data_IF_739343437638
#
_entry.id   IF_739343437638
#
_cell.length_a   1.000
_cell.length_b   1.000
_cell.length_c   1.000
_cell.angle_alpha   90.00
_cell.angle_beta   90.00
_cell.angle_gamma   90.00
#
_symmetry.space_group_name_H-M   'P 1'
#
loop_
_entity.id
_entity.type
_entity.pdbx_description
1 polymer ?
#
# COMPACT_ATOMS: atom_id res chain seq x y z
N UNK A 1 -12.81 -2.38 -15.86
CA UNK A 1 -11.10 -2.60 -16.05
C UNK A 1 -11.25 -3.67 -15.41
N UNK A 2 -10.77 -4.77 -15.69
CA UNK A 2 -10.99 -6.43 -15.08
C UNK A 2 -9.64 -6.72 -14.94
N UNK A 3 -9.06 -7.28 -13.85
CA UNK A 3 -7.48 -7.88 -13.01
C UNK A 3 -7.80 -9.06 -12.66
N UNK A 4 -7.00 -10.00 -12.68
CA UNK A 4 -6.51 -11.25 -11.92
C UNK A 4 -5.26 -11.15 -10.97
N UNK A 5 -5.52 -11.53 -9.79
CA UNK A 5 -4.41 -11.41 -8.53
C UNK A 5 -3.14 -12.61 -9.61
N UNK A 6 -2.05 -12.19 -8.94
CA UNK A 6 -1.04 -13.12 -9.91
C UNK A 6 -1.32 -14.41 -9.53
N UNK A 7 -1.72 -14.79 -8.19
CA UNK A 7 -2.46 -16.09 -7.84
C UNK A 7 -3.50 -16.75 -8.48
N UNK A 8 -4.36 -15.98 -9.29
CA UNK A 8 -5.74 -16.20 -9.75
C UNK A 8 -7.17 -16.05 -8.98
N UNK A 9 -6.57 -16.29 -7.85
CA UNK A 9 -7.60 -16.60 -6.54
C UNK A 9 -8.76 -15.38 -6.33
N UNK A 10 -8.16 -13.85 -7.01
CA UNK A 10 -9.34 -12.89 -6.98
C UNK A 10 -9.09 -12.35 -8.13
N UNK A 11 -10.23 -11.90 -8.59
CA UNK A 11 -10.88 -10.95 -9.38
C UNK A 11 -11.54 -9.68 -9.60
N UNK A 12 -10.54 -8.50 -9.56
CA UNK A 12 -10.57 -7.27 -9.74
C UNK A 12 -11.39 -6.94 -11.09
N UNK A 13 -12.67 -6.24 -10.50
CA UNK A 13 -13.59 -5.47 -11.90
C UNK A 13 -14.11 -3.95 -10.94
N UNK A 14 -13.36 -3.16 -11.88
CA UNK A 14 -13.50 -1.76 -11.96
C UNK A 14 -14.72 -1.30 -12.54
N UNK A 15 -15.92 -0.46 -12.42
CA UNK A 15 -16.86 0.01 -12.69
C UNK A 15 -16.68 1.24 -12.98
N UNK A 16 -17.22 2.12 -14.48
CA UNK A 16 -17.47 3.16 -14.85
C UNK A 16 -17.93 4.53 -13.63
N UNK A 17 -18.22 4.04 -12.49
CA UNK A 17 -18.11 4.63 -11.28
C UNK A 17 -16.98 4.86 -10.51
N UNK A 18 -15.92 3.80 -10.93
CA UNK A 18 -14.78 3.92 -10.40
C UNK A 18 -14.77 3.01 -9.15
N UNK A 19 -15.60 2.60 -8.65
CA UNK A 19 -15.84 1.60 -7.39
C UNK A 19 -15.23 0.21 -8.18
N UNK A 20 -14.92 -0.73 -7.16
CA UNK A 20 -14.11 -2.06 -7.52
C UNK A 20 -14.60 -3.19 -6.66
N UNK A 21 -15.31 -4.02 -7.36
CA UNK A 21 -15.38 -5.16 -6.67
C UNK A 21 -14.90 -6.16 -7.05
N UNK A 22 -14.60 -6.69 -5.52
CA UNK A 22 -13.28 -8.04 -5.66
C UNK A 22 -14.06 -9.40 -5.16
N UNK A 23 -13.78 -10.35 -6.12
CA UNK A 23 -14.48 -11.38 -5.71
C UNK A 23 -12.96 -12.69 -5.96
N UNK A 24 -13.93 -14.04 -5.71
CA UNK A 24 -13.06 -15.28 -4.82
C UNK A 24 -13.40 -16.16 -6.07
N UNK A 25 -12.35 -16.01 -7.10
CA UNK A 25 -12.70 -16.98 -8.62
C UNK A 25 -12.85 -18.23 -8.38
N UNK A 26 -12.53 -19.30 -7.25
CA UNK A 26 -12.66 -20.27 -7.35
C UNK A 26 -13.78 -20.77 -6.75
N UNK A 27 -14.97 -19.65 -5.55
CA UNK A 27 -16.57 -19.76 -5.27
C UNK A 27 -17.52 -18.96 -5.99
N UNK A 28 -16.47 -17.75 -6.60
CA UNK A 28 -17.29 -17.25 -7.37
C UNK A 28 -18.31 -16.16 -6.75
N UNK A 29 -17.85 -15.93 -5.33
CA UNK A 29 -18.81 -14.75 -4.78
C UNK A 29 -17.77 -13.64 -4.34
N UNK A 30 -18.88 -12.54 -4.40
CA UNK A 30 -18.66 -11.10 -4.62
C UNK A 30 -17.57 -11.12 -2.27
N UNK A 31 -16.81 -10.93 -2.55
CA UNK A 31 -15.69 -10.35 -1.47
C UNK A 31 -16.11 -9.32 -0.51
N UNK A 32 -15.63 -8.01 -1.06
CA UNK A 32 -15.71 -7.09 -1.46
C UNK A 32 -16.54 -5.64 -2.31
N UNK A 33 -16.80 -4.71 -2.46
CA UNK A 33 -16.82 -3.41 -2.85
C UNK A 33 -15.93 -2.52 -2.41
N UNK A 34 -15.35 -1.88 -2.74
CA UNK A 34 -14.31 -0.39 -2.60
C UNK A 34 -15.04 0.71 -3.02
N UNK A 35 -15.94 1.36 -2.65
CA UNK A 35 -17.14 2.92 -2.98
C UNK A 35 -15.48 3.34 -4.01
N UNK A 36 -16.10 4.03 -4.52
CA UNK A 36 -15.38 5.95 -5.59
C UNK A 36 -14.98 6.45 -4.33
N UNK A 37 -15.67 6.77 -3.02
CA UNK A 37 -15.00 7.60 -2.15
C UNK A 37 -13.87 7.12 -1.72
N UNK A 38 -13.74 5.50 -1.03
CA UNK A 38 -12.14 5.04 -0.65
C UNK A 38 -11.01 5.02 -2.39
N UNK A 39 -11.96 4.75 -3.55
CA UNK A 39 -10.62 4.92 -4.31
C UNK A 39 -10.85 5.50 -5.63
N UNK A 40 -10.75 6.77 -5.61
CA UNK A 40 -11.30 7.44 -6.63
C UNK A 40 -10.14 8.04 -7.72
N UNK A 41 -10.22 6.83 -8.35
CA UNK A 41 -8.99 6.55 -9.53
C UNK A 41 -8.77 5.27 -10.25
N UNK A 42 -8.63 5.63 -11.31
CA UNK A 42 -8.57 4.41 -12.53
C UNK A 42 -7.19 3.36 -11.77
N UNK A 43 -7.84 1.88 -11.41
CA UNK A 43 -7.14 1.08 -11.22
C UNK A 43 -6.61 0.85 -12.42
N UNK A 44 -4.79 0.44 -12.11
CA UNK A 44 -4.06 0.22 -13.19
C UNK A 44 -3.51 -0.67 -12.95
N UNK A 45 -3.16 -1.43 -11.98
CA UNK A 45 -2.34 -2.59 -11.55
C UNK A 45 -2.77 -3.20 -9.83
N UNK A 46 -2.13 -4.76 -9.65
CA UNK A 46 -2.42 -5.02 -8.65
C UNK A 46 -1.49 -6.24 -8.08
N UNK A 47 -0.91 -5.54 -7.55
CA UNK A 47 0.12 -6.99 -6.73
C UNK A 47 0.16 -7.12 -5.43
N UNK A 48 0.48 -8.56 -5.47
CA UNK A 48 0.28 -9.44 -4.24
C UNK A 48 1.59 -9.28 -3.80
N UNK A 49 1.60 -9.45 -2.14
CA UNK A 49 2.98 -9.51 -1.67
C UNK A 49 3.64 -11.28 -1.88
N UNK A 50 4.85 -11.28 -1.30
CA UNK A 50 5.45 -13.03 -1.40
C UNK A 50 4.88 -13.60 -0.80
N UNK A 51 4.67 -13.43 0.81
CA UNK A 51 3.96 -13.81 1.97
C UNK A 51 2.04 -13.71 1.41
N UNK A 52 1.84 -13.36 0.83
CA UNK A 52 0.07 -13.22 0.77
C UNK A 52 -0.44 -12.55 1.76
N UNK A 53 0.08 -11.79 2.16
CA UNK A 53 -0.43 -10.46 3.61
C UNK A 53 -0.93 -9.95 3.23
N UNK A 54 -0.11 -8.81 2.48
CA UNK A 54 -0.68 -7.47 1.43
C UNK A 54 -1.02 -7.79 0.22
N UNK A 55 -1.78 -6.75 -0.34
CA UNK A 55 -2.21 -6.76 -1.70
C UNK A 55 -2.21 -5.34 -1.81
N UNK A 56 -1.64 -4.62 -3.15
CA UNK A 56 -1.42 -3.02 -3.54
C UNK A 56 -2.89 -3.23 -4.91
N UNK A 57 -3.68 -1.96 -3.93
CA UNK A 57 -4.65 -1.60 -5.15
C UNK A 57 -4.05 -0.26 -6.32
N UNK A 58 -3.23 -0.27 -7.07
CA UNK A 58 -2.08 0.68 -7.82
C UNK A 58 -3.00 1.62 -8.96
N UNK A 59 -3.05 2.69 -8.57
CA UNK A 59 -4.00 3.47 -9.34
C UNK A 59 -3.61 4.73 -10.09
N UNK A 60 -4.11 5.44 -10.57
CA UNK A 60 -3.39 6.70 -11.93
C UNK A 60 -2.92 7.60 -10.56
N UNK A 61 -3.35 8.05 -9.83
CA UNK A 61 -3.79 8.75 -8.70
C UNK A 61 -3.60 9.15 -7.31
N UNK A 62 -3.99 6.87 -6.71
CA UNK A 62 -3.65 7.20 -5.72
C UNK A 62 -3.51 5.46 -5.94
N UNK A 63 -3.34 5.15 -4.24
CA UNK A 63 -2.75 3.75 -4.05
C UNK A 63 -3.25 2.98 -3.27
N UNK A 64 -3.32 1.82 -3.04
CA UNK A 64 -3.77 1.43 -1.35
C UNK A 64 -2.73 0.09 -1.41
N UNK A 65 -2.99 -0.10 0.04
CA UNK A 65 -2.34 -1.26 0.63
C UNK A 65 -3.32 -1.65 1.62
N UNK A 66 -3.61 -3.21 1.11
CA UNK A 66 -5.00 -3.53 1.74
C UNK A 66 -3.77 -5.46 2.00
N UNK A 67 -5.21 -5.32 3.54
CA UNK A 67 -4.48 -6.61 4.18
C UNK A 67 -5.33 -7.50 3.50
N UNK A 68 -4.87 -8.90 2.63
CA UNK A 68 -5.33 -9.76 1.99
C UNK A 68 -6.62 -10.73 2.88
N UNK A 69 -6.22 -10.89 4.16
CA UNK A 69 -7.19 -11.64 4.87
C UNK A 69 -8.87 -10.92 4.80
N UNK A 70 -8.88 -9.93 5.32
CA UNK A 70 -10.02 -8.97 5.13
C UNK A 70 -10.21 -7.89 4.42
N UNK A 71 -9.42 -7.71 3.66
CA UNK A 71 -9.81 -6.67 2.11
C UNK A 71 -9.71 -4.94 3.01
N UNK A 72 -8.89 -5.07 4.43
CA UNK A 72 -8.80 -3.78 4.79
C UNK A 72 -8.21 -2.95 4.58
N UNK A 73 -8.40 -1.08 4.01
CA UNK A 73 -7.21 -0.47 3.90
C UNK A 73 -6.27 -0.24 5.03
N UNK A 74 -5.19 -0.36 4.70
CA UNK A 74 -3.98 -0.56 5.73
C UNK A 74 -3.25 0.92 5.94
N UNK A 75 -3.42 1.20 4.01
CA UNK A 75 -2.82 2.58 3.64
C UNK A 75 -3.18 2.79 2.55
N UNK A 76 -3.08 4.29 1.88
CA UNK A 76 -3.09 5.42 1.17
C UNK A 76 -1.99 6.26 0.88
N UNK A 77 -1.44 6.12 -0.48
CA UNK A 77 -0.34 6.70 -0.36
C UNK A 77 -0.49 7.09 -2.15
N UNK A 78 0.53 7.84 -2.64
CA UNK A 78 0.65 8.44 -4.00
C UNK A 78 2.16 7.42 -4.49
N UNK A 79 1.85 6.44 -5.19
CA UNK A 79 3.00 5.66 -5.82
C UNK A 79 2.89 4.70 -7.11
N UNK A 80 3.37 5.13 -8.47
CA UNK A 80 3.74 4.59 -9.37
C UNK A 80 3.57 2.68 -9.51
N UNK A 81 4.52 2.26 -8.76
CA UNK A 81 4.56 0.39 -8.74
C UNK A 81 5.28 0.47 -6.88
N UNK A 82 4.94 -0.79 -7.03
CA UNK A 82 5.91 -1.63 -5.87
C UNK A 82 6.07 -2.93 -6.36
N UNK A 83 7.10 -3.64 -5.87
CA UNK A 83 7.96 -5.14 -5.73
C UNK A 83 6.90 -6.08 -4.81
N UNK A 84 6.94 -7.06 -5.24
CA UNK A 84 6.54 -8.61 -4.84
C UNK A 84 6.87 -8.58 -3.27
N UNK A 85 8.16 -8.29 -2.52
CA UNK A 85 8.46 -8.24 -1.46
C UNK A 85 8.03 -6.86 -0.52
N UNK A 86 7.20 -6.18 -1.16
CA UNK A 86 7.05 -5.03 -0.48
C UNK A 86 8.10 -4.59 0.07
N UNK A 87 9.23 -4.00 -0.64
CA UNK A 87 10.38 -3.44 -0.09
C UNK A 87 10.93 -2.34 -0.23
N UNK A 88 10.33 -2.25 -1.60
CA UNK A 88 10.57 -1.04 -2.10
C UNK A 88 9.84 -0.42 -3.24
N UNK A 89 8.94 0.53 -3.37
CA UNK A 89 8.41 1.60 -4.48
C UNK A 89 8.70 2.22 -4.91
N UNK A 90 7.71 2.35 -5.89
CA UNK A 90 8.26 3.68 -7.08
C UNK A 90 7.74 4.59 -7.18
N UNK A 91 8.13 5.88 -7.14
CA UNK A 91 7.20 7.02 -7.02
C UNK A 91 7.90 7.80 -8.03
N UNK A 92 6.66 8.40 -9.04
CA UNK A 92 7.47 9.56 -9.91
C UNK A 92 7.49 11.12 -9.40
N UNK A 93 6.74 11.18 -8.25
CA UNK A 93 6.81 12.32 -7.40
C UNK A 93 5.64 13.55 -8.51
N UNK A 94 4.39 13.53 -8.42
CA UNK A 94 3.14 14.20 -8.80
C UNK A 94 3.85 14.95 -9.52
N UNK A 95 3.50 14.86 -10.68
CA UNK A 95 3.94 16.57 -12.26
C UNK A 95 5.83 15.99 -11.94
N UNK A 96 6.59 15.46 -11.81
CA UNK A 96 7.71 15.17 -12.15
C UNK A 96 8.22 14.12 -13.12
N UNK A 97 9.10 14.61 -13.96
CA UNK A 97 10.24 13.41 -14.80
C UNK A 97 10.82 12.55 -13.68
N UNK A 98 10.95 12.91 -12.55
CA UNK A 98 12.13 11.70 -11.98
C UNK A 98 11.45 10.85 -11.39
N UNK A 99 12.32 9.80 -11.43
CA UNK A 99 12.08 8.12 -11.20
C UNK A 99 12.28 8.24 -9.59
N UNK A 100 11.87 7.61 -8.36
CA UNK A 100 12.33 7.43 -7.17
C UNK A 100 12.25 6.27 -7.14
N UNK A 101 13.34 5.52 -6.16
CA UNK A 101 12.84 4.30 -5.74
C UNK A 101 13.07 4.16 -3.97
N UNK A 102 12.47 3.73 -3.21
CA UNK A 102 12.05 4.08 -2.12
C UNK A 102 11.94 2.99 -1.47
N UNK A 103 12.41 2.91 -0.22
CA UNK A 103 12.43 1.53 0.88
C UNK A 103 11.05 1.94 1.63
N UNK A 104 10.21 0.71 1.84
CA UNK A 104 8.75 0.71 2.28
C UNK A 104 10.28 0.46 3.81
N UNK A 105 9.32 1.05 4.64
CA UNK A 105 9.27 0.82 6.20
C UNK A 105 8.11 0.27 6.89
N UNK A 106 8.01 -0.58 7.51
CA UNK A 106 7.30 -1.20 8.33
C UNK A 106 7.36 -0.15 10.05
N UNK A 107 6.44 -0.09 10.76
CA UNK A 107 6.76 0.40 12.20
C UNK A 107 7.66 0.41 12.93
N UNK A 108 7.94 -1.25 12.91
CA UNK A 108 8.65 -2.26 13.82
C UNK A 108 10.10 -1.90 13.08
N UNK A 109 10.07 -1.71 11.87
CA UNK A 109 11.91 -0.97 11.10
C UNK A 109 12.19 0.18 11.55
N UNK A 110 11.06 1.18 12.24
CA UNK A 110 11.47 2.04 12.36
C UNK A 110 12.15 2.47 13.69
N UNK A 111 11.09 1.97 14.73
CA UNK A 111 11.25 1.60 16.19
C UNK A 111 12.60 1.09 16.15
N UNK A 112 12.92 0.02 15.47
CA UNK A 112 14.52 -0.57 15.50
C UNK A 112 15.51 0.30 15.25
N UNK A 113 14.97 0.80 14.02
CA UNK A 113 16.02 1.79 13.58
C UNK A 113 16.06 2.99 14.91
N UNK A 114 15.19 3.81 15.15
CA UNK A 114 15.34 4.37 16.03
C UNK A 114 15.90 3.59 17.37
N UNK A 115 15.80 2.87 17.82
CA UNK A 115 16.42 2.00 19.01
C UNK A 115 18.02 1.79 18.69
N UNK A 116 17.95 1.35 17.44
CA UNK A 116 19.61 1.20 17.19
C UNK A 116 20.68 2.79 16.75
N UNK A 117 20.09 3.75 16.76
CA UNK A 117 20.11 5.49 16.82
C UNK A 117 20.39 5.74 18.04
N UNK A 118 19.58 5.15 19.43
CA UNK A 118 19.71 5.70 20.31
C UNK A 118 20.40 5.12 21.13
N UNK A 119 21.44 3.18 20.97
CA UNK A 119 22.04 2.72 21.77
C UNK A 119 22.09 2.78 23.07
N UNK A 120 20.49 2.33 23.45
CA UNK A 120 20.29 2.02 24.88
C UNK A 120 19.99 3.21 25.45
N UNK A 121 20.21 4.86 25.31
CA UNK A 121 19.90 6.16 25.96
C UNK A 121 18.47 6.53 25.26
N UNK A 122 18.32 7.04 26.21
CA UNK A 122 16.75 7.94 25.56
C UNK A 122 17.10 9.22 25.42
N UNK A 123 15.96 9.71 24.61
CA UNK A 123 15.91 11.30 24.21
C UNK A 123 16.06 12.44 25.43
N UNK A 124 16.90 12.88 25.54
CA UNK A 124 16.96 14.41 26.12
C UNK A 124 15.66 15.07 26.02
N UNK A 125 15.14 16.31 26.85
CA UNK A 125 14.14 16.68 26.74
C UNK A 125 14.18 17.63 25.52
N UNK A 126 15.79 18.32 25.24
CA UNK A 126 15.97 19.19 24.12
C UNK A 126 15.82 18.18 23.06
N UNK A 127 16.30 17.41 22.75
CA UNK A 127 16.10 16.13 21.67
C UNK A 127 14.77 16.00 20.99
N UNK A 128 14.07 15.71 22.54
CA UNK A 128 12.51 15.62 22.21
C UNK A 128 11.73 17.15 21.65
N UNK A 129 11.94 17.99 22.18
CA UNK A 129 11.45 19.78 21.71
C UNK A 129 12.48 19.57 20.08
N UNK A 130 13.03 19.31 19.70
CA UNK A 130 13.87 19.89 18.38
C UNK A 130 12.94 18.51 17.69
N UNK A 131 12.61 17.01 18.13
CA UNK A 131 11.87 16.44 17.12
C UNK A 131 10.41 16.52 17.30
N UNK A 132 10.00 17.56 17.56
CA UNK A 132 8.34 17.79 18.37
C UNK A 132 7.37 16.31 19.22
N UNK A 133 8.25 15.92 19.74
CA UNK A 133 7.91 14.48 20.39
C UNK A 133 7.64 14.86 21.90
N UNK A 134 5.98 15.19 22.17
CA UNK A 134 5.65 15.16 23.68
C UNK A 134 5.63 14.15 24.82
#
# INVERSE_FOLDING_TARGET
MLLLSPDKKLLFVQFTDESISIFDTEKGNLMKTIDKEQFSTTLKNVVISKNNDRLALIGISCSHILDTATLNILATAEFADINNDFTHIISTGRGSTTLYIMPFYTTKMLLDEANRQLNGRTLTEKEKAEMFIN
#
